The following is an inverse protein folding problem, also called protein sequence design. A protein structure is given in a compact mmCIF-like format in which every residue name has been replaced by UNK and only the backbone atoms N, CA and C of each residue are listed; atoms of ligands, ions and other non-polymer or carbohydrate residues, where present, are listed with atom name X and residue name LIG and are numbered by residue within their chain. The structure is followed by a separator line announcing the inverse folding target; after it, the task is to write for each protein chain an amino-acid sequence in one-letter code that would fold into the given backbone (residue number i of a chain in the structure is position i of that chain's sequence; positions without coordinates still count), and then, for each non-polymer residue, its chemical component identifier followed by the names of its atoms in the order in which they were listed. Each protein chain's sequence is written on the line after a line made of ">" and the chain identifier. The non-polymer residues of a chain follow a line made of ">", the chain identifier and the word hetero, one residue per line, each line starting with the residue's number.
data_IF_148195277188
#
_entry.id   IF_148195277188
#
_cell.length_a   1.000
_cell.length_b   1.000
_cell.length_c   1.000
_cell.angle_alpha   90.00
_cell.angle_beta   90.00
_cell.angle_gamma   90.00
#
_symmetry.space_group_name_H-M   'P 1'
#
loop_
_entity.id
_entity.type
_entity.pdbx_description
1 polymer ?
#
# COMPACT_ATOMS: atom_id res chain seq x y z
N UNK A 1 0.76 5.59 -29.60
CA UNK A 1 1.94 4.86 -28.36
C UNK A 1 1.66 3.27 -29.28
N UNK A 2 2.75 2.43 -28.88
CA UNK A 2 2.90 1.13 -28.96
C UNK A 2 3.75 0.57 -27.58
N UNK A 3 2.67 -0.23 -27.01
CA UNK A 3 3.32 -1.55 -26.19
C UNK A 3 4.23 -2.38 -26.25
N UNK A 4 5.42 -2.19 -25.92
CA UNK A 4 6.23 -3.43 -26.07
C UNK A 4 6.28 -4.61 -25.35
N UNK A 5 6.14 -4.53 -24.30
CA UNK A 5 5.34 -5.77 -23.67
C UNK A 5 4.35 -5.25 -22.42
N UNK A 6 3.59 -6.58 -22.01
CA UNK A 6 2.85 -6.37 -21.22
C UNK A 6 2.68 -7.57 -20.23
N UNK A 7 2.41 -8.07 -18.97
CA UNK A 7 3.09 -9.04 -18.33
C UNK A 7 2.26 -9.06 -16.69
N UNK A 8 1.93 -9.97 -16.73
CA UNK A 8 1.07 -10.11 -14.93
C UNK A 8 2.09 -9.77 -13.65
N UNK A 9 1.80 -8.93 -13.04
CA UNK A 9 2.17 -8.45 -11.39
C UNK A 9 1.36 -8.46 -10.47
N UNK A 10 1.84 -7.92 -9.36
CA UNK A 10 1.37 -8.48 -7.94
C UNK A 10 1.45 -9.96 -7.45
N UNK A 11 0.51 -10.02 -6.82
CA UNK A 11 -0.05 -11.35 -6.16
C UNK A 11 -0.04 -12.55 -7.33
N UNK A 12 -0.42 -12.43 -8.34
CA UNK A 12 -0.69 -13.85 -9.25
C UNK A 12 1.05 -14.11 -9.72
N UNK A 13 1.62 -12.89 -9.99
CA UNK A 13 3.25 -12.94 -10.22
C UNK A 13 3.82 -13.61 -8.89
N UNK A 14 3.56 -13.44 -7.72
CA UNK A 14 4.49 -13.90 -6.50
C UNK A 14 3.66 -15.15 -5.87
N UNK A 15 2.80 -15.94 -6.48
CA UNK A 15 2.08 -17.22 -6.36
C UNK A 15 1.46 -16.86 -4.83
N UNK A 16 0.88 -15.88 -4.15
CA UNK A 16 0.32 -15.30 -2.98
C UNK A 16 -1.37 -14.63 -3.08
N UNK A 17 -1.74 -15.13 -4.27
CA UNK A 17 -3.00 -14.64 -5.21
C UNK A 17 -4.08 -15.60 -4.07
N UNK A 18 -5.08 -15.21 -3.84
CA UNK A 18 -6.61 -16.10 -3.39
C UNK A 18 -7.35 -15.40 -4.59
N UNK A 19 -8.49 -16.39 -3.95
CA UNK A 19 -9.75 -16.05 -5.43
C UNK A 19 -10.44 -14.85 -5.24
N UNK A 20 -10.25 -14.07 -4.39
CA UNK A 20 -10.50 -12.67 -4.00
C UNK A 20 -9.62 -11.81 -4.66
N UNK A 21 -8.32 -11.95 -5.12
CA UNK A 21 -7.59 -11.18 -5.91
C UNK A 21 -7.49 -10.36 -7.16
N UNK A 22 -6.96 -9.43 -6.85
CA UNK A 22 -7.39 -8.07 -8.09
C UNK A 22 -5.97 -8.97 -9.44
N UNK A 23 -6.46 -8.50 -10.56
CA UNK A 23 -5.38 -9.01 -11.49
C UNK A 23 -4.37 -7.32 -11.84
N UNK A 24 -2.97 -7.66 -11.48
CA UNK A 24 -2.29 -6.28 -12.02
C UNK A 24 -1.58 -6.62 -12.50
N UNK A 25 -1.45 -5.56 -13.77
CA UNK A 25 -0.18 -5.86 -15.33
C UNK A 25 1.12 -4.90 -15.04
N UNK A 26 1.75 -4.92 -15.71
CA UNK A 26 2.48 -3.88 -16.02
C UNK A 26 3.04 -4.22 -17.17
N UNK A 27 3.57 -2.85 -17.81
CA UNK A 27 3.47 -3.09 -19.29
C UNK A 27 4.86 -1.58 -19.26
N UNK A 28 5.49 -1.74 -20.57
CA UNK A 28 6.61 -0.78 -21.20
C UNK A 28 5.94 -0.15 -22.63
N UNK A 29 5.88 1.18 -22.72
CA UNK A 29 5.35 1.26 -23.93
C UNK A 29 6.40 2.41 -24.67
N UNK A 30 6.39 2.62 -26.03
CA UNK A 30 6.85 3.61 -27.20
C UNK A 30 5.79 4.46 -27.12
N UNK A 31 6.24 6.00 -26.36
CA UNK A 31 5.13 6.93 -26.80
C UNK A 31 4.97 7.29 -28.59
N UNK A 32 4.42 7.80 -28.65
CA UNK A 32 3.49 8.66 -30.08
C UNK A 32 5.09 9.63 -30.71
N UNK A 33 5.39 9.91 -31.55
CA UNK A 33 6.62 10.54 -32.18
C UNK A 33 5.88 11.99 -32.38
N UNK A 34 4.58 12.66 -32.33
CA UNK A 34 4.30 13.68 -32.01
C UNK A 34 4.20 14.14 -30.44
N UNK A 35 4.21 13.35 -29.62
CA UNK A 35 4.47 13.16 -28.28
C UNK A 35 5.81 13.71 -27.97
N UNK A 36 6.79 12.94 -28.31
CA UNK A 36 8.25 12.57 -28.49
C UNK A 36 8.52 14.38 -28.94
N UNK A 37 8.33 14.59 -30.13
CA UNK A 37 8.94 15.69 -31.00
C UNK A 37 8.10 17.34 -30.13
N UNK A 38 6.90 17.31 -29.39
CA UNK A 38 6.28 18.27 -28.41
C UNK A 38 7.02 18.34 -27.13
N UNK A 39 7.67 17.27 -26.78
CA UNK A 39 8.17 17.09 -25.66
C UNK A 39 6.87 16.95 -24.46
N UNK A 40 5.56 16.13 -25.12
CA UNK A 40 4.60 15.97 -24.16
C UNK A 40 4.51 14.24 -23.88
N UNK A 41 5.67 13.61 -23.48
CA UNK A 41 5.14 12.11 -23.62
C UNK A 41 4.93 11.95 -21.76
N UNK A 42 4.16 11.41 -21.59
CA UNK A 42 3.55 10.95 -20.46
C UNK A 42 4.42 9.80 -20.20
N UNK A 43 5.32 9.67 -18.83
CA UNK A 43 6.23 8.74 -18.30
C UNK A 43 5.91 7.86 -17.90
N UNK A 44 4.21 7.60 -17.27
CA UNK A 44 3.93 6.87 -16.94
C UNK A 44 2.04 6.93 -17.09
N UNK A 45 1.39 5.66 -17.62
CA UNK A 45 0.58 5.81 -17.74
C UNK A 45 -0.25 4.71 -17.10
N UNK A 46 -1.68 4.99 -16.23
CA UNK A 46 -2.07 4.18 -14.92
C UNK A 46 -3.41 4.18 -15.59
N UNK A 47 -3.73 2.61 -15.68
CA UNK A 47 -5.43 2.22 -16.00
C UNK A 47 -5.75 1.71 -15.19
N UNK A 48 -7.15 1.82 -14.52
CA UNK A 48 -8.15 1.08 -13.23
C UNK A 48 -8.06 2.62 -12.18
N UNK A 49 -8.77 1.76 -11.06
CA UNK A 49 -9.21 2.68 -9.94
C UNK A 49 -8.44 2.89 -8.83
N UNK A 50 -7.10 3.50 -9.08
CA UNK A 50 -6.08 3.84 -8.00
C UNK A 50 -6.28 4.78 -7.29
N UNK A 51 -7.63 5.30 -6.80
CA UNK A 51 -7.78 6.29 -5.96
C UNK A 51 -9.19 5.49 -5.36
N UNK A 52 -9.92 3.81 -5.83
CA UNK A 52 -11.29 3.92 -4.97
C UNK A 52 -10.59 1.97 -5.37
N UNK A 53 -11.48 1.48 -3.99
CA UNK A 53 -11.33 0.02 -3.81
C UNK A 53 -11.55 -0.62 -5.16
N UNK A 54 -10.81 -1.15 -6.08
CA UNK A 54 -10.93 -1.90 -7.28
C UNK A 54 -12.45 -2.74 -7.20
N UNK A 55 -12.93 -2.90 -8.10
CA UNK A 55 -14.41 -3.68 -8.28
C UNK A 55 -13.94 -5.11 -8.37
N UNK A 56 -14.38 -6.60 -8.35
CA UNK A 56 -14.43 -7.79 -8.83
C UNK A 56 -13.99 -7.74 -9.86
N UNK A 57 -12.63 -8.19 -11.01
CA UNK A 57 -12.85 -8.44 -12.01
C UNK A 57 -12.27 -6.54 -12.68
N UNK A 58 -11.55 -5.66 -11.94
CA UNK A 58 -11.06 -4.57 -12.28
C UNK A 58 -9.32 -4.25 -12.32
N UNK A 59 -8.75 -4.43 -13.48
CA UNK A 59 -7.79 -4.87 -14.07
C UNK A 59 -6.99 -3.48 -13.87
N UNK A 60 -6.06 -3.61 -12.93
CA UNK A 60 -5.04 -2.34 -13.08
C UNK A 60 -3.67 -2.36 -14.05
N UNK A 61 -3.67 -1.92 -14.79
CA UNK A 61 -2.89 -1.61 -15.84
C UNK A 61 -1.76 0.07 -15.62
N UNK A 62 -0.28 -0.56 -15.13
CA UNK A 62 0.41 -0.04 -14.81
C UNK A 62 1.20 0.44 -16.46
N UNK A 63 1.56 1.12 -17.33
CA UNK A 63 2.63 1.35 -18.38
C UNK A 63 3.44 1.86 -17.93
N UNK A 64 4.86 1.85 -18.08
CA UNK A 64 6.24 3.13 -18.18
C UNK A 64 6.71 3.14 -19.63
N UNK A 65 6.68 4.68 -19.93
CA UNK A 65 7.32 5.25 -20.97
C UNK A 65 8.59 4.38 -21.37
N UNK A 66 9.19 4.03 -22.37
CA UNK A 66 10.28 3.23 -22.58
C UNK A 66 11.24 3.81 -21.89
N UNK A 67 11.62 5.51 -22.22
CA UNK A 67 12.30 5.94 -21.14
C UNK A 67 12.93 6.04 -19.91
N UNK A 68 11.30 6.11 -19.06
CA UNK A 68 11.41 5.73 -18.06
C UNK A 68 11.87 4.80 -17.64
N UNK A 69 11.37 3.74 -18.08
CA UNK A 69 11.73 2.29 -17.41
C UNK A 69 13.45 2.09 -17.61
N UNK A 70 13.79 2.51 -18.97
CA UNK A 70 15.15 2.17 -18.76
C UNK A 70 16.07 2.95 -17.28
N UNK A 71 15.33 4.22 -17.27
CA UNK A 71 16.24 5.03 -16.33
C UNK A 71 15.80 4.34 -15.54
N UNK A 72 14.37 3.34 -14.62
CA UNK A 72 14.34 2.65 -13.59
C UNK A 72 15.47 1.47 -13.24
N UNK A 73 15.63 1.13 -14.70
CA UNK A 73 16.45 0.03 -14.74
C UNK A 73 17.90 0.77 -14.58
N UNK A 74 18.32 1.13 -14.77
CA UNK A 74 19.51 1.98 -14.64
C UNK A 74 19.78 2.61 -12.96
N UNK A 75 18.50 2.62 -12.50
CA UNK A 75 18.37 2.97 -11.08
C UNK A 75 18.56 1.86 -10.06
N UNK A 76 18.68 0.51 -10.60
CA UNK A 76 18.41 -0.46 -9.76
C UNK A 76 17.14 -0.82 -9.48
N UNK A 77 15.88 0.02 -9.67
CA UNK A 77 14.80 -0.18 -9.26
C UNK A 77 13.63 -1.56 -8.97
N UNK A 78 13.63 -1.99 -7.45
CA UNK A 78 13.05 -3.37 -7.52
C UNK A 78 12.07 -3.55 -8.60
N UNK A 79 10.99 -2.45 -8.84
CA UNK A 79 9.53 -2.39 -10.01
C UNK A 79 10.23 -2.93 -11.36
N UNK A 80 11.42 -2.41 -11.44
CA UNK A 80 11.95 -2.57 -13.17
C UNK A 80 12.44 -3.38 -12.68
N UNK A 81 13.66 -4.17 -12.37
CA UNK A 81 14.42 -5.43 -11.87
C UNK A 81 13.21 -6.69 -12.21
N UNK A 82 12.21 -6.19 -11.15
CA UNK A 82 11.03 -7.65 -11.00
C UNK A 82 10.00 -7.84 -12.33
N UNK A 83 10.33 -6.38 -13.08
CA UNK A 83 9.66 -6.86 -14.51
C UNK A 83 10.98 -7.47 -15.79
N UNK A 84 12.19 -6.96 -15.68
CA UNK A 84 13.16 -7.66 -16.26
C UNK A 84 13.09 -9.35 -16.29
N UNK A 85 12.97 -9.90 -15.12
CA UNK A 85 12.82 -10.80 -14.76
C UNK A 85 11.75 -11.86 -14.55
N UNK A 86 10.48 -11.36 -15.31
CA UNK A 86 9.67 -11.78 -15.41
C UNK A 86 9.13 -12.83 -15.93
N UNK A 87 9.51 -14.38 -15.68
CA UNK A 87 9.17 -15.89 -16.75
C UNK A 87 8.23 -15.29 -17.70
N UNK A 88 8.56 -15.72 -18.60
CA UNK A 88 7.54 -16.00 -20.29
C UNK A 88 5.92 -16.18 -19.97
N UNK A 89 5.80 -16.78 -19.26
CA UNK A 89 4.72 -17.78 -18.79
C UNK A 89 3.53 -16.23 -18.25
N UNK A 90 3.97 -15.61 -17.93
CA UNK A 90 3.62 -14.60 -17.39
C UNK A 90 3.44 -13.30 -18.38
N UNK A 91 3.92 -13.55 -19.55
CA UNK A 91 3.78 -12.11 -20.35
C UNK A 91 2.00 -12.01 -21.09
N UNK A 92 1.51 -11.19 -21.10
CA UNK A 92 0.51 -11.21 -21.82
C UNK A 92 0.26 -11.04 -22.94
N UNK A 93 1.12 -10.74 -23.74
CA UNK A 93 1.51 -10.14 -25.05
C UNK A 93 2.81 -10.97 -25.56
N UNK A 94 3.05 -10.98 -26.92
CA UNK A 94 4.47 -11.16 -27.45
C UNK A 94 5.13 -10.06 -27.31
N UNK A 95 6.82 -10.18 -26.64
CA UNK A 95 7.39 -9.00 -26.78
C UNK A 95 7.62 -8.74 -28.38
N UNK A 96 7.57 -7.23 -27.90
CA UNK A 96 8.10 -6.72 -29.26
C UNK A 96 9.63 -6.39 -28.90
N UNK A 97 10.49 -6.25 -30.93
CA UNK A 97 11.97 -6.21 -30.72
C UNK A 97 13.12 -5.62 -29.52
N UNK A 98 12.15 -4.32 -29.54
CA UNK A 98 12.66 -3.77 -28.20
C UNK A 98 12.74 -3.88 -27.13
N UNK A 99 11.83 -5.02 -26.82
CA UNK A 99 12.02 -5.94 -25.01
C UNK A 99 13.10 -6.77 -25.59
N UNK A 100 13.04 -7.58 -26.75
CA UNK A 100 14.00 -8.98 -26.60
C UNK A 100 15.45 -8.21 -26.86
N UNK A 101 15.86 -7.00 -27.32
CA UNK A 101 17.07 -6.46 -26.80
C UNK A 101 17.67 -5.85 -25.76
N UNK A 102 16.76 -5.72 -24.73
CA UNK A 102 16.55 -5.19 -23.39
C UNK A 102 16.71 -6.60 -22.52
N UNK A 103 16.06 -7.65 -22.88
CA UNK A 103 16.35 -8.46 -22.18
C UNK A 103 17.62 -9.31 -22.83
N UNK A 104 18.31 -9.21 -23.78
CA UNK A 104 19.87 -9.65 -24.51
C UNK A 104 21.01 -8.74 -24.09
N UNK A 105 20.71 -7.30 -23.55
CA UNK A 105 21.75 -6.80 -22.25
C UNK A 105 21.22 -6.42 -20.60
N UNK A 106 20.42 -7.55 -20.37
CA UNK A 106 20.22 -7.31 -18.83
C UNK A 106 21.02 -7.22 -17.97
N UNK A 107 22.30 -8.06 -18.18
CA UNK A 107 23.24 -8.53 -17.68
C UNK A 107 24.00 -7.02 -17.00
N UNK A 108 23.30 -5.94 -18.06
CA UNK A 108 24.37 -4.56 -18.12
C UNK A 108 23.68 -3.64 -16.95
N UNK A 109 22.24 -4.47 -17.13
CA UNK A 109 21.57 -3.23 -15.96
C UNK A 109 21.71 -4.06 -14.42
N UNK A 110 21.91 -5.03 -14.19
CA UNK A 110 22.51 -5.52 -12.43
C UNK A 110 24.22 -5.21 -12.67
N UNK A 111 23.73 -4.59 -10.78
CA UNK A 111 24.74 -3.98 -10.47
C UNK A 111 24.56 -3.83 -8.97
N UNK A 112 25.99 -4.28 -8.05
CA UNK A 112 26.51 -4.10 -6.57
C UNK A 112 25.55 -2.86 -5.69
N UNK A 113 24.74 -2.42 -6.33
CA UNK A 113 23.84 -1.17 -6.16
C UNK A 113 22.49 -1.72 -4.98
N UNK A 114 22.16 -2.61 -4.22
CA UNK A 114 21.65 -3.12 -3.10
C UNK A 114 20.93 -1.90 -2.46
N UNK A 115 21.11 -0.65 -2.20
CA UNK A 115 20.65 -0.22 -1.40
C UNK A 115 18.91 0.17 -2.09
N UNK A 116 18.74 0.21 -3.17
CA UNK A 116 16.82 -0.10 -3.65
C UNK A 116 16.74 -0.59 -2.98
N UNK A 117 16.88 -2.33 -2.99
CA UNK A 117 16.50 -3.21 -2.51
C UNK A 117 16.57 -3.56 -1.36
N UNK A 118 17.56 -3.09 -0.18
CA UNK A 118 17.27 -3.06 1.25
C UNK A 118 16.52 -1.64 1.53
N UNK A 119 16.47 -0.54 0.82
CA UNK A 119 15.67 0.21 1.13
C UNK A 119 14.14 0.33 0.68
N UNK A 120 13.59 -0.97 -0.16
CA UNK A 120 12.54 -1.15 -0.46
C UNK A 120 12.31 -2.25 1.00
N UNK A 121 12.69 -3.45 1.15
CA UNK A 121 12.56 -4.12 2.68
C UNK A 121 12.36 -3.22 3.43
N UNK A 122 13.41 -2.42 3.91
CA UNK A 122 13.17 -1.72 5.39
C UNK A 122 11.40 -0.50 5.15
N UNK A 123 11.46 -0.57 3.79
CA UNK A 123 10.31 0.34 3.54
C UNK A 123 8.76 -0.47 3.85
N UNK A 124 8.87 -1.35 3.24
CA UNK A 124 7.93 -2.24 3.26
C UNK A 124 7.72 -2.97 5.26
N UNK A 125 8.81 -2.80 5.62
CA UNK A 125 8.82 -3.70 7.07
C UNK A 125 7.96 -2.23 7.90
N UNK A 126 8.69 -1.18 7.50
CA UNK A 126 7.87 0.12 8.31
C UNK A 126 6.65 0.02 8.58
N UNK A 127 5.80 -0.15 6.96
CA UNK A 127 4.92 0.34 6.90
C UNK A 127 3.98 -0.86 7.16
N UNK A 128 4.80 -2.16 7.96
CA UNK A 128 3.65 -3.10 8.47
C UNK A 128 3.94 -3.08 9.83
N UNK A 129 5.21 -2.43 10.52
CA UNK A 129 4.97 -1.96 11.79
C UNK A 129 3.98 -0.94 12.27
N UNK A 130 4.16 -0.11 11.78
CA UNK A 130 2.92 0.87 12.11
C UNK A 130 1.76 0.71 11.98
N UNK A 131 1.36 -0.35 10.84
CA UNK A 131 0.09 -0.98 10.54
C UNK A 131 -0.26 -1.99 11.43
N UNK A 132 0.50 -3.17 12.62
CA UNK A 132 0.43 -3.34 14.00
C UNK A 132 0.02 -2.21 14.89
N UNK A 133 0.76 -1.31 15.19
CA UNK A 133 0.86 -0.07 16.40
C UNK A 133 -0.53 0.47 16.11
N UNK A 134 -0.94 0.68 14.73
CA UNK A 134 -2.41 1.39 14.46
C UNK A 134 -3.49 0.26 15.16
N UNK A 135 -3.13 -1.27 14.34
CA UNK A 135 -3.89 -2.00 15.06
C UNK A 135 -4.58 -2.48 16.40
N UNK A 136 -3.25 -2.24 17.37
CA UNK A 136 -3.08 -2.91 18.72
C UNK A 136 -3.75 -1.34 19.24
N UNK A 137 -3.48 -0.03 19.23
CA UNK A 137 -3.82 1.36 19.68
C UNK A 137 -5.61 1.20 19.46
N UNK A 138 -6.05 0.48 18.23
CA UNK A 138 -7.52 0.82 18.08
C UNK A 138 -7.82 -0.35 18.28
N UNK A 139 -7.63 -1.15 18.93
CA UNK A 139 -7.67 -2.55 19.78
C UNK A 139 -7.99 -1.93 21.23
N UNK A 140 -6.94 -1.28 21.36
CA UNK A 140 -6.68 -1.06 23.45
C UNK A 140 -8.09 -0.24 23.31
N UNK A 141 -8.36 1.06 22.87
CA UNK A 141 -9.37 1.68 22.81
C UNK A 141 -10.26 0.87 22.77
N UNK A 142 -10.87 0.24 21.84
CA UNK A 142 -12.20 -0.37 21.55
C UNK A 142 -12.54 -1.29 23.34
N UNK A 143 -10.95 -2.00 23.49
CA UNK A 143 -11.56 -2.60 24.99
C UNK A 143 -11.60 -2.29 26.15
N UNK A 144 -11.09 -0.47 26.48
CA UNK A 144 -11.12 0.38 27.29
C UNK A 144 -12.64 0.79 27.50
N UNK A 145 -13.51 1.36 25.85
CA UNK A 145 -14.96 1.99 26.16
C UNK A 145 -15.74 0.80 26.15
N UNK A 146 -15.76 -0.69 26.06
CA UNK A 146 -16.69 -1.56 25.92
C UNK A 146 -16.27 -1.89 27.88
N UNK A 147 -15.73 -1.73 28.56
CA UNK A 147 -15.66 -1.72 30.08
C UNK A 147 -15.90 -0.61 30.62
N UNK A 148 -16.30 0.39 30.28
CA UNK A 148 -16.82 1.53 30.31
C UNK A 148 -18.72 1.25 30.97
N UNK A 149 -18.98 1.64 32.66
CA UNK A 149 -19.97 0.90 32.79
C UNK A 149 -21.48 1.49 32.24
N UNK A 150 -21.56 3.20 31.67
CA UNK A 150 -22.80 3.35 31.30
C UNK A 150 -22.06 4.12 30.43
N UNK A 151 -22.32 3.46 28.70
CA UNK A 151 -22.47 3.78 27.43
C UNK A 151 -23.16 5.12 26.87
N UNK A 152 -24.12 5.97 27.61
CA UNK A 152 -24.78 6.97 27.49
C UNK A 152 -24.02 8.56 27.77
N UNK A 153 -23.13 7.86 28.73
CA UNK A 153 -22.49 9.48 29.08
C UNK A 153 -21.31 10.17 27.99
N UNK A 154 -21.06 11.10 28.14
CA UNK A 154 -20.08 11.72 27.15
C UNK A 154 -18.39 11.44 26.99
N UNK A 155 -17.89 11.20 25.83
CA UNK A 155 -16.45 10.97 26.25
C UNK A 155 -15.65 11.55 27.19
N UNK A 156 -15.73 12.60 27.15
CA UNK A 156 -15.46 13.61 27.78
C UNK A 156 -15.71 13.27 29.50
N UNK A 157 -16.82 12.46 29.74
CA UNK A 157 -17.00 12.65 31.43
C UNK A 157 -16.66 10.94 31.76
N UNK A 158 -15.89 10.04 30.83
CA UNK A 158 -14.79 9.02 31.34
C UNK A 158 -13.91 9.02 32.24
N UNK A 159 -13.76 8.73 33.14
CA UNK A 159 -13.07 8.71 34.35
C UNK A 159 -11.50 8.03 34.09
N UNK A 160 -10.47 8.14 34.03
CA UNK A 160 -8.64 7.88 33.63
C UNK A 160 -8.57 7.52 31.95
N UNK A 161 -9.64 8.44 31.06
CA UNK A 161 -9.39 8.63 29.67
C UNK A 161 -7.92 9.24 29.38
N UNK A 162 -7.91 10.21 30.00
CA UNK A 162 -6.35 11.09 29.68
C UNK A 162 -5.10 10.34 30.15
N UNK A 163 -5.42 9.32 30.78
CA UNK A 163 -4.12 8.58 31.76
C UNK A 163 -4.45 7.02 30.32
N UNK A 164 -5.22 6.77 29.97
CA UNK A 164 -5.63 5.47 29.31
C UNK A 164 -5.11 5.64 27.63
N UNK A 165 -4.80 7.61 27.28
CA UNK A 165 -4.45 7.97 26.17
C UNK A 165 -3.25 7.68 25.97
N UNK A 166 -2.44 8.35 27.01
CA UNK A 166 -0.83 8.37 27.35
C UNK A 166 -0.43 6.61 27.03
N UNK A 167 -1.04 5.94 27.26
CA UNK A 167 -0.64 4.79 27.20
C UNK A 167 -1.03 3.95 25.87
N UNK A 168 -1.68 4.71 24.86
CA UNK A 168 -2.06 3.84 23.54
C UNK A 168 -0.93 5.26 22.35
N UNK A 169 -0.50 4.31 21.26
CA UNK A 169 0.20 4.73 20.19
C UNK A 169 -0.97 5.88 19.59
N UNK A 170 0.19 6.62 19.81
CA UNK A 170 -0.84 8.06 19.14
C UNK A 170 -2.05 8.30 19.22
N UNK A 171 -2.66 8.00 20.45
CA UNK A 171 -4.07 8.42 21.01
C UNK A 171 -3.80 9.73 21.70
N UNK A 172 -4.41 10.70 21.89
CA UNK A 172 -4.54 11.71 22.46
C UNK A 172 -5.98 12.64 22.51
N UNK A 173 -5.98 14.24 22.67
CA UNK A 173 -7.43 15.25 22.36
C UNK A 173 -6.91 16.03 21.54
N UNK A 174 -7.30 15.98 19.85
CA UNK A 174 -6.98 16.93 19.11
C UNK A 174 -8.42 18.09 19.23
N UNK A 175 -7.25 19.09 19.03
CA UNK A 175 -8.66 20.39 19.33
C UNK A 175 -8.88 20.88 17.54
N UNK A 176 -9.97 20.39 16.72
CA UNK A 176 -10.52 20.79 15.67
C UNK A 176 -11.34 21.99 15.53
N UNK A 177 -10.45 23.24 14.83
CA UNK A 177 -11.35 24.42 14.31
C UNK A 177 -12.49 24.26 13.39
N UNK A 178 -13.62 24.62 13.39
CA UNK A 178 -14.58 23.81 12.27
C UNK A 178 -14.47 25.54 11.61
N UNK A 179 -15.09 25.53 10.10
CA UNK A 179 -15.31 26.52 9.42
C UNK A 179 -16.08 27.91 10.03
N UNK A 180 -16.82 28.24 11.23
CA UNK A 180 -17.01 29.24 12.29
C UNK A 180 -16.27 29.38 13.51
N UNK A 181 -14.74 29.22 13.18
CA UNK A 181 -14.51 29.65 13.83
C UNK A 181 -14.19 28.51 15.37
N UNK A 182 -15.18 27.83 15.78
CA UNK A 182 -15.38 27.29 17.11
C UNK A 182 -14.50 25.88 16.88
N UNK A 183 -14.12 26.18 17.95
CA UNK A 183 -12.79 25.03 18.07
C UNK A 183 -13.36 23.44 19.07
N UNK A 184 -13.72 22.21 18.56
CA UNK A 184 -14.37 20.94 19.26
C UNK A 184 -13.23 20.46 19.67
N UNK A 185 -12.79 19.97 20.97
CA UNK A 185 -11.82 18.70 20.94
C UNK A 185 -12.29 17.11 20.58
N UNK A 186 -11.63 16.87 20.64
CA UNK A 186 -11.84 15.12 19.54
C UNK A 186 -10.96 14.55 20.38
N UNK A 187 -11.31 13.16 20.67
CA UNK A 187 -10.87 12.03 20.98
C UNK A 187 -10.16 11.89 19.55
N UNK A 188 -8.45 10.92 19.23
CA UNK A 188 -7.96 11.17 18.40
C UNK A 188 -7.36 9.80 18.78
N UNK A 189 -7.28 8.71 17.96
CA UNK A 189 -6.38 7.79 18.01
C UNK A 189 -6.53 7.66 16.23
N UNK A 190 -4.69 7.08 16.45
CA UNK A 190 -4.31 7.27 14.91
C UNK A 190 -5.05 8.16 13.82
N UNK A 191 -5.56 8.05 12.94
CA UNK A 191 -6.56 8.51 11.81
C UNK A 191 -7.55 8.81 12.09
N UNK A 192 -8.40 8.27 13.23
CA UNK A 192 -9.93 8.01 13.86
C UNK A 192 -10.36 9.28 14.63
N UNK A 193 -10.74 9.68 14.44
CA UNK A 193 -11.46 11.11 15.42
C UNK A 193 -12.70 11.20 16.04
N UNK A 194 -13.47 11.14 17.39
CA UNK A 194 -14.81 11.42 17.75
C UNK A 194 -14.51 12.45 18.58
N UNK A 195 -16.41 13.03 18.71
CA UNK A 195 -15.80 14.62 19.04
C UNK A 195 -16.33 13.99 21.10
N UNK A 196 -15.21 14.89 21.68
CA UNK A 196 -15.31 14.15 23.04
C UNK A 196 -17.02 14.57 23.74
N UNK A 197 -17.71 15.49 23.04
CA UNK A 197 -19.32 15.55 23.12
C UNK A 197 -20.40 14.12 23.07
N UNK A 198 -19.31 13.81 21.80
CA UNK A 198 -19.98 12.24 21.41
C UNK A 198 -20.10 10.85 22.54
N UNK A 199 -21.26 10.45 22.89
CA UNK A 199 -21.63 9.09 23.63
C UNK A 199 -20.54 8.56 23.73
N UNK A 200 -20.57 7.60 24.82
CA UNK A 200 -19.00 6.47 24.56
C UNK A 200 -19.81 5.26 23.65
N UNK A 201 -21.19 5.24 23.68
CA UNK A 201 -21.76 4.27 22.58
C UNK A 201 -21.27 4.77 20.88
N UNK A 202 -21.19 5.75 20.98
CA UNK A 202 -21.11 6.42 19.46
C UNK A 202 -19.69 6.27 18.92
N UNK A 203 -18.70 6.49 20.71
CA UNK A 203 -17.19 6.75 20.02
C UNK A 203 -16.40 4.70 20.06
N UNK A 204 -17.92 4.00 20.81
CA UNK A 204 -17.45 2.58 20.69
C UNK A 204 -17.43 2.03 19.04
N UNK A 205 -18.64 2.29 18.57
CA UNK A 205 -19.18 2.02 17.76
C UNK A 205 -18.50 2.39 16.37
N UNK A 206 -17.96 3.78 16.46
CA UNK A 206 -16.52 3.91 15.31
C UNK A 206 -15.74 3.33 15.38
N UNK A 207 -14.73 3.22 16.34
CA UNK A 207 -14.35 2.52 16.68
C UNK A 207 -13.99 1.09 16.57
N UNK A 208 -15.07 0.41 17.04
CA UNK A 208 -15.15 -0.88 16.77
C UNK A 208 -15.29 -0.97 15.08
N UNK A 209 -16.52 -0.26 14.17
CA UNK A 209 -16.08 -0.64 13.09
C UNK A 209 -14.97 -0.05 12.31
N UNK A 210 -14.04 0.50 12.44
CA UNK A 210 -12.00 0.83 12.18
C UNK A 210 -11.11 -0.88 12.45
N UNK A 211 -12.07 -1.09 13.56
CA UNK A 211 -10.90 -2.27 14.15
C UNK A 211 -11.30 -3.55 13.44
N UNK A 212 -13.10 -3.53 12.99
CA UNK A 212 -13.25 -4.91 11.71
C UNK A 212 -12.36 -4.79 10.63
N UNK A 213 -12.50 -3.27 10.52
CA UNK A 213 -11.70 -3.04 8.96
C UNK A 213 -10.34 -3.42 8.55
N UNK A 214 -9.77 -2.78 9.73
CA UNK A 214 -7.88 -3.50 9.88
C UNK A 214 -8.07 -4.91 9.83
N UNK A 215 -8.90 -5.39 10.89
CA UNK A 215 -8.99 -6.94 11.49
C UNK A 215 -9.39 -7.63 10.27
N UNK A 216 -10.09 -7.41 9.47
CA UNK A 216 -10.48 -7.96 7.79
C UNK A 216 -9.20 -7.92 7.02
N UNK A 217 -8.20 -7.11 7.01
CA UNK A 217 -6.94 -7.07 6.37
C UNK A 217 -6.03 -7.54 7.03
N UNK A 218 -5.87 -7.95 8.42
CA UNK A 218 -5.20 -8.61 8.75
C UNK A 218 -5.49 -10.29 8.84
N UNK A 219 -6.25 -10.48 9.25
CA UNK A 219 -6.75 -11.92 9.26
C UNK A 219 -7.15 -12.07 7.80
N UNK A 220 -6.98 -11.66 6.74
CA UNK A 220 -7.32 -12.42 5.27
C UNK A 220 -5.89 -12.66 5.27
N UNK A 221 -4.54 -12.44 5.83
CA UNK A 221 -3.17 -13.29 5.42
C UNK A 221 -2.85 -13.89 6.85
N UNK A 222 -3.81 -14.99 6.87
CA UNK A 222 -3.68 -16.20 7.64
C UNK A 222 -2.99 -16.21 9.21
N UNK A 223 -4.07 -16.62 10.00
CA UNK A 223 -3.97 -17.50 10.92
C UNK A 223 -2.90 -16.98 11.73
N UNK A 224 -1.54 -15.81 11.37
CA UNK A 224 -1.07 -15.76 12.44
C UNK A 224 -0.06 -14.05 12.18
N UNK A 225 -0.02 -13.09 12.79
CA UNK A 225 0.39 -12.04 12.84
C UNK A 225 1.26 -10.92 12.02
N UNK A 226 1.36 -11.84 10.90
CA UNK A 226 2.41 -11.59 9.48
C UNK A 226 1.69 -11.15 8.56
N UNK A 227 1.82 -10.01 7.71
CA UNK A 227 1.62 -10.19 6.09
C UNK A 227 2.68 -10.70 5.64
N UNK A 228 2.36 -11.97 4.80
CA UNK A 228 2.97 -12.97 4.70
C UNK A 228 3.33 -12.02 2.67
N UNK A 229 2.19 -11.37 2.25
CA UNK A 229 2.41 -11.12 0.72
C UNK A 229 3.45 -10.10 0.88
N UNK A 230 3.63 -8.67 1.86
CA UNK A 230 4.97 -7.89 1.79
C UNK A 230 6.04 -8.62 2.23
N UNK A 231 6.14 -9.87 3.11
CA UNK A 231 7.16 -10.31 3.60
C UNK A 231 7.71 -11.09 1.97
N UNK A 232 6.55 -11.86 1.59
CA UNK A 232 7.12 -12.87 0.51
C UNK A 232 7.46 -12.07 -0.68
N UNK A 233 7.29 -10.66 -0.82
CA UNK A 233 7.73 -9.85 -2.17
C UNK A 233 9.17 -9.16 -1.12
N UNK A 234 9.73 -8.70 -0.03
CA UNK A 234 10.28 -9.03 0.05
C UNK A 234 11.72 -9.96 0.38
N UNK A 235 11.35 -10.73 0.30
CA UNK A 235 12.26 -12.27 0.64
C UNK A 235 12.64 -12.37 -1.04
N UNK A 236 11.62 -12.43 -2.09
CA UNK A 236 12.44 -12.87 -3.37
C UNK A 236 12.96 -11.28 -3.36
N UNK A 237 12.67 -10.34 -3.53
CA UNK A 237 13.41 -9.16 -3.58
C UNK A 237 15.18 -9.12 -3.17
N UNK A 238 15.18 -10.02 -1.77
CA UNK A 238 16.54 -10.11 -1.35
C UNK A 238 16.76 -11.52 -1.79
N UNK A 239 16.33 -12.42 -2.16
CA UNK A 239 17.04 -13.71 -2.93
C UNK A 239 17.55 -12.98 -4.58
N UNK A 240 16.36 -11.83 -5.30
CA UNK A 240 17.46 -11.56 -6.31
C UNK A 240 18.65 -10.40 -6.24
N UNK A 241 18.45 -10.00 -5.27
CA UNK A 241 19.84 -9.28 -4.73
C UNK A 241 21.09 -10.10 -4.44
N UNK A 242 21.48 -11.52 -4.29
CA UNK A 242 21.76 -12.58 -3.83
C UNK A 242 22.84 -13.73 -4.88
N UNK A 243 21.65 -13.02 -6.28
CA UNK A 243 22.42 -13.67 -7.24
C UNK A 243 23.12 -12.81 -8.46
#
# INVERSE_FOLDING_TARGET
>A
MREIIRMVHGSHLYGTNVETSDQDFKGVFVPDGRSILLQRVKNTIKYGSFEERNQPGEEDLVLHSLQKYLHLLCQNQTEALDMLFTPERFWVKDPEPEWLAILANRERFLGKRVAAFVGYCRSQARKFAVKIERYEAIEEIVRFLRIVPDHRIRVSEVLGLEEKLQSIYKAGVEAITLSNGHVIPHLSVCDTRVPMTATVREAYEVYSRKFNEYGKRVSRSSTQDVDWKSMMHAVRIANEAVE
#
